data_IF_305104707102
#
_entry.id   IF_305104707102
#
_cell.length_a   1.000
_cell.length_b   1.000
_cell.length_c   1.000
_cell.angle_alpha   90.00
_cell.angle_beta   90.00
_cell.angle_gamma   90.00
#
_symmetry.space_group_name_H-M   'P 1'
#
loop_
_entity.id
_entity.type
_entity.pdbx_description
1 polymer ?
#
# COMPACT_ATOMS: atom_id res chain seq x y z
N UNK A 1 -2.76 -9.13 2.93
CA UNK A 1 -0.73 -8.75 2.88
C UNK A 1 -1.02 -9.40 1.30
N UNK A 2 -0.32 -8.84 0.74
CA UNK A 2 0.44 -9.18 -0.30
C UNK A 2 1.38 -10.82 -0.49
N UNK A 3 1.69 -11.20 0.97
CA UNK A 3 2.60 -11.77 1.24
C UNK A 3 1.81 -13.54 1.02
N UNK A 4 1.59 -13.99 0.10
CA UNK A 4 1.41 -15.55 -0.28
C UNK A 4 1.91 -16.19 -1.33
N UNK A 5 1.10 -17.58 -1.18
CA UNK A 5 1.89 -18.25 -2.27
C UNK A 5 0.95 -18.15 -3.50
N UNK A 6 1.80 -17.83 -4.28
CA UNK A 6 1.12 -17.38 -5.69
C UNK A 6 0.47 -18.47 -6.38
N UNK A 7 0.90 -19.17 -6.65
CA UNK A 7 0.46 -20.33 -7.41
C UNK A 7 -1.14 -21.00 -6.65
N UNK A 8 -0.77 -21.51 -5.73
CA UNK A 8 -2.59 -21.66 -4.69
C UNK A 8 -3.51 -20.29 -5.17
N UNK A 9 -3.02 -19.30 -4.66
CA UNK A 9 -3.78 -18.03 -5.23
C UNK A 9 -4.46 -18.35 -6.62
N UNK A 10 -3.58 -18.23 -7.80
CA UNK A 10 -3.77 -18.94 -8.94
C UNK A 10 -4.64 -19.85 -9.26
N UNK A 11 -4.66 -20.66 -8.65
CA UNK A 11 -5.30 -21.78 -9.08
C UNK A 11 -6.62 -22.12 -8.42
N UNK A 12 -7.00 -21.33 -7.04
CA UNK A 12 -8.05 -21.47 -6.12
C UNK A 12 -8.94 -20.44 -5.68
N UNK A 13 -8.09 -19.27 -5.96
CA UNK A 13 -8.89 -18.31 -5.54
C UNK A 13 -8.91 -17.04 -6.44
N UNK A 14 -8.01 -16.87 -8.01
CA UNK A 14 -7.52 -15.53 -8.54
C UNK A 14 -9.39 -16.01 -10.29
N UNK A 15 -10.21 -17.18 -10.20
CA UNK A 15 -10.78 -17.50 -11.09
C UNK A 15 -11.95 -17.52 -10.63
N UNK A 16 -12.47 -17.14 -9.04
CA UNK A 16 -13.19 -16.39 -8.80
C UNK A 16 -13.81 -15.21 -8.01
N UNK A 17 -12.86 -14.37 -8.28
CA UNK A 17 -12.55 -13.09 -8.04
C UNK A 17 -12.86 -11.75 -9.74
N UNK A 18 -13.27 -11.02 -8.94
CA UNK A 18 -13.50 -9.79 -10.27
C UNK A 18 -13.08 -8.92 -10.15
N UNK A 19 -12.51 -8.37 -9.03
CA UNK A 19 -11.30 -7.22 -8.68
C UNK A 19 -10.43 -7.67 -7.78
N UNK A 20 -9.49 -6.85 -7.49
CA UNK A 20 -7.99 -7.30 -6.51
C UNK A 20 -7.17 -5.99 -6.14
N UNK A 21 -8.16 -5.97 -4.71
CA UNK A 21 -7.16 -4.83 -4.56
C UNK A 21 -5.85 -4.72 -3.63
N UNK A 22 -5.04 -4.48 -4.14
CA UNK A 22 -4.08 -5.09 -3.50
C UNK A 22 -2.83 -3.85 -2.93
N UNK A 23 -2.53 -4.38 -1.45
CA UNK A 23 -1.41 -3.30 -0.53
C UNK A 23 0.01 -3.25 -0.76
N UNK A 24 0.35 -2.13 -1.78
CA UNK A 24 1.93 -1.97 -1.56
C UNK A 24 2.53 -1.01 -0.47
N UNK A 25 2.91 -1.21 0.49
CA UNK A 25 3.35 -0.41 1.93
C UNK A 25 4.58 0.46 1.78
N UNK A 26 5.67 -0.35 1.78
CA UNK A 26 7.44 -0.28 2.13
C UNK A 26 7.84 -0.78 0.66
N UNK A 27 8.45 0.48 0.16
CA UNK A 27 9.70 0.22 -1.30
C UNK A 27 10.97 -0.41 -0.31
N UNK A 28 11.29 0.38 0.50
CA UNK A 28 12.55 -0.50 1.10
C UNK A 28 12.35 -1.57 2.27
N UNK A 29 13.20 -2.70 1.69
CA UNK A 29 13.01 -3.89 2.26
C UNK A 29 13.62 -4.14 3.75
N UNK A 30 14.34 -2.92 4.02
CA UNK A 30 15.26 -3.19 5.43
C UNK A 30 13.63 -2.46 6.55
N UNK A 31 12.96 -1.20 5.96
CA UNK A 31 11.56 -0.77 6.63
C UNK A 31 10.60 -1.15 6.80
N UNK A 32 10.58 -2.49 5.22
CA UNK A 32 9.20 -3.56 5.83
C UNK A 32 9.37 -4.17 6.62
N UNK A 33 10.86 -4.67 6.61
CA UNK A 33 11.19 -5.84 7.79
C UNK A 33 10.59 -5.45 9.41
N UNK A 34 11.45 -4.17 9.52
CA UNK A 34 11.25 -3.14 10.90
C UNK A 34 9.77 -3.00 11.24
N UNK A 35 8.98 -2.75 10.16
CA UNK A 35 7.29 -2.01 10.53
C UNK A 35 6.27 -3.29 10.66
N UNK A 36 6.51 -3.80 9.59
CA UNK A 36 5.36 -5.98 9.49
C UNK A 36 6.65 -6.84 9.55
N UNK A 37 7.82 -7.26 10.03
CA UNK A 37 8.36 -8.33 10.33
C UNK A 37 8.66 -9.43 9.38
N UNK A 38 8.16 -8.74 8.18
CA UNK A 38 8.76 -9.28 7.00
C UNK A 38 8.88 -8.61 5.99
N UNK A 39 9.98 -9.53 4.89
CA UNK A 39 10.22 -8.67 3.26
C UNK A 39 9.02 -8.31 2.75
N UNK A 40 9.80 -7.51 1.99
CA UNK A 40 8.54 -6.92 0.77
C UNK A 40 8.81 -7.39 -0.58
N UNK A 41 9.63 -8.22 -0.58
CA UNK A 41 10.29 -8.95 -2.37
C UNK A 41 9.03 -10.02 -2.68
N UNK A 42 8.92 -10.74 -1.92
CA UNK A 42 7.79 -11.78 -2.16
C UNK A 42 6.28 -10.91 -2.07
N UNK A 43 5.77 -9.73 -1.79
CA UNK A 43 4.55 -8.80 -1.90
C UNK A 43 5.06 -8.38 -3.31
N UNK A 44 6.31 -7.45 -3.93
CA UNK A 44 6.12 -7.14 -4.88
C UNK A 44 6.55 -8.29 -5.72
N UNK A 45 6.87 -8.88 -6.21
CA UNK A 45 6.80 -10.19 -7.04
C UNK A 45 5.47 -10.73 -7.52
N UNK A 46 4.67 -11.07 -6.17
CA UNK A 46 3.32 -11.62 -6.64
C UNK A 46 2.66 -10.00 -7.06
N UNK A 47 2.78 -8.84 -6.65
CA UNK A 47 2.42 -8.16 -7.50
C UNK A 47 2.46 -8.01 -8.57
N UNK A 48 4.17 -8.08 -9.01
CA UNK A 48 4.27 -7.86 -10.57
C UNK A 48 3.89 -9.10 -11.53
N UNK A 49 3.63 -9.94 -10.77
CA UNK A 49 3.13 -11.92 -11.79
C UNK A 49 1.55 -11.09 -12.26
N UNK A 50 0.64 -10.87 -10.81
CA UNK A 50 -0.70 -10.75 -10.96
C UNK A 50 -0.70 -9.63 -12.07
N UNK A 51 -0.16 -8.85 -11.97
CA UNK A 51 -0.35 -7.43 -12.95
C UNK A 51 0.19 -8.15 -14.13
N UNK A 52 0.96 -8.79 -14.60
CA UNK A 52 1.56 -9.27 -16.29
C UNK A 52 0.27 -10.62 -16.39
N UNK A 53 -0.66 -11.30 -15.87
CA UNK A 53 -1.03 -12.80 -15.89
C UNK A 53 -2.60 -12.55 -15.33
N UNK A 54 -3.30 -11.36 -14.60
CA UNK A 54 -4.27 -11.15 -14.02
C UNK A 54 -5.23 -10.87 -15.43
N UNK A 55 -6.57 -11.64 -15.47
CA UNK A 55 -7.45 -11.00 -16.23
C UNK A 55 -8.57 -10.01 -15.75
N UNK A 56 -8.34 -10.04 -14.52
CA UNK A 56 -9.26 -8.92 -13.72
C UNK A 56 -8.52 -7.66 -13.12
N UNK A 57 -9.33 -6.48 -12.83
CA UNK A 57 -8.78 -5.80 -12.48
C UNK A 57 -7.78 -5.53 -11.50
N UNK A 58 -6.71 -5.15 -11.24
CA UNK A 58 -6.06 -4.93 -9.98
C UNK A 58 -5.81 -3.55 -9.76
N UNK A 59 -6.24 -3.12 -8.55
CA UNK A 59 -6.05 -1.89 -7.93
C UNK A 59 -5.29 -1.41 -6.83
N UNK A 60 -3.79 -0.91 -7.03
CA UNK A 60 -2.70 -0.50 -6.03
C UNK A 60 -3.43 0.18 -5.02
N UNK A 61 -2.50 -0.04 -3.92
CA UNK A 61 -3.47 0.47 -2.42
C UNK A 61 -2.10 0.64 -1.69
N UNK A 62 -1.76 2.07 -1.11
CA UNK A 62 -0.71 2.84 -0.51
C UNK A 62 -1.41 3.24 0.59
N UNK A 63 -1.18 2.54 1.97
CA UNK A 63 -1.78 3.37 3.15
C UNK A 63 -0.62 4.21 3.77
N UNK A 64 -1.59 4.87 4.04
CA UNK A 64 -0.66 6.61 3.93
C UNK A 64 -0.33 7.00 6.09
N UNK A 65 0.91 6.35 5.97
CA UNK A 65 1.70 6.54 7.84
C UNK A 65 2.46 7.34 7.98
N UNK A 66 2.10 8.54 8.55
CA UNK A 66 3.01 9.69 8.81
C UNK A 66 3.95 9.20 9.55
N UNK A 67 5.48 9.34 8.53
CA UNK A 67 6.65 9.05 9.47
C UNK A 67 7.13 8.05 8.91
N UNK A 68 6.52 6.89 8.30
CA UNK A 68 6.28 5.58 8.26
C UNK A 68 6.31 4.91 6.44
N UNK A 69 5.17 5.27 5.91
CA UNK A 69 4.86 5.25 4.98
C UNK A 69 4.46 6.25 4.04
N UNK A 70 4.34 7.18 4.66
CA UNK A 70 3.76 8.34 4.09
C UNK A 70 4.94 9.10 3.74
N UNK A 71 6.27 9.06 4.03
CA UNK A 71 7.36 9.51 3.13
C UNK A 71 7.49 10.15 1.64
N UNK A 72 8.26 10.59 1.48
CA UNK A 72 8.19 11.48 0.06
C UNK A 72 9.04 10.25 -0.67
N UNK A 73 10.32 9.34 -0.14
CA UNK A 73 11.06 8.44 -0.56
C UNK A 73 10.39 7.29 -0.30
N UNK A 74 9.56 6.63 0.36
CA UNK A 74 8.80 6.06 -0.40
C UNK A 74 7.64 5.93 -0.89
N UNK A 75 6.86 6.82 -1.62
CA UNK A 75 5.78 7.07 -1.85
C UNK A 75 6.00 7.18 -3.09
N UNK A 76 7.62 8.25 -3.60
CA UNK A 76 8.47 8.46 -4.95
C UNK A 76 8.43 7.08 -5.50
N UNK A 77 9.18 6.33 -4.75
CA UNK A 77 9.65 4.59 -4.76
C UNK A 77 8.49 3.69 -5.47
N UNK A 78 7.66 3.66 -4.62
CA UNK A 78 6.22 3.06 -5.15
C UNK A 78 5.74 3.31 -6.23
N UNK A 79 5.28 4.91 -6.96
CA UNK A 79 5.27 5.68 -7.88
C UNK A 79 5.57 5.20 -8.74
N UNK A 80 7.36 5.33 -8.95
CA UNK A 80 8.41 4.70 -10.15
C UNK A 80 8.46 3.39 -10.33
N UNK A 81 8.16 2.78 -9.17
CA UNK A 81 8.00 0.94 -9.26
C UNK A 81 6.39 0.33 -10.04
N UNK A 82 5.51 1.37 -9.41
CA UNK A 82 4.11 1.17 -10.41
C UNK A 82 4.12 1.81 -12.05
N UNK A 83 5.15 3.06 -12.31
CA UNK A 83 5.31 3.21 -13.59
C UNK A 83 5.71 2.62 -14.49
N UNK A 84 6.85 1.54 -13.63
CA UNK A 84 7.70 0.75 -14.48
C UNK A 84 6.84 -0.85 -15.25
N UNK A 85 5.50 -0.62 -14.68
CA UNK A 85 4.43 -1.81 -14.65
C UNK A 85 3.90 -1.15 -15.73
N UNK A 86 3.58 0.18 -16.22
CA UNK A 86 2.42 1.10 -17.10
C UNK A 86 1.30 1.12 -16.29
N UNK A 87 0.94 1.13 -15.09
CA UNK A 87 0.31 1.66 -13.94
C UNK A 87 0.31 2.78 -13.57
N UNK A 88 -0.82 3.17 -14.53
CA UNK A 88 -0.96 4.70 -13.98
C UNK A 88 -2.50 5.03 -13.29
N UNK A 89 -2.41 4.17 -12.28
CA UNK A 89 -3.43 4.99 -10.30
C UNK A 89 -2.88 3.79 -9.90
N UNK A 90 -3.15 4.79 -8.50
CA UNK A 90 -3.22 3.99 -7.26
C UNK A 90 -4.04 4.34 -6.13
N UNK A 91 -4.44 4.03 -5.10
CA UNK A 91 -5.21 4.49 -4.28
C UNK A 91 -4.56 4.79 -3.08
N UNK A 92 -4.45 6.35 -2.40
CA UNK A 92 -3.95 6.38 -0.82
C UNK A 92 -4.70 6.36 -0.79
N UNK A 93 -4.06 5.47 0.37
CA UNK A 93 -5.42 5.37 2.17
C UNK A 93 -4.53 6.53 3.08
N UNK A 94 -5.61 7.72 3.55
CA UNK A 94 -5.17 8.55 4.65
C UNK A 94 -5.07 7.65 5.83
N UNK A 95 -4.17 7.77 6.68
CA UNK A 95 -4.21 7.11 8.03
C UNK A 95 -5.52 7.53 8.79
N UNK A 96 -6.01 6.61 9.82
CA UNK A 96 -6.72 6.88 10.56
C UNK A 96 -6.14 6.02 12.06
N UNK A 97 -6.59 7.27 13.36
CA UNK A 97 -6.08 6.53 14.62
C UNK A 97 -7.30 5.18 15.03
N UNK A 98 -8.11 4.56 14.04
CA UNK A 98 -9.23 3.73 15.14
C UNK A 98 -8.77 2.27 15.71
N UNK A 99 -7.38 1.78 15.19
CA UNK A 99 -6.90 1.30 15.54
C UNK A 99 -6.64 0.56 16.99
N UNK A 100 -6.35 1.85 17.19
CA UNK A 100 -5.42 2.22 18.93
C UNK A 100 -6.40 0.97 19.79
N UNK A 101 -7.53 1.48 20.67
CA UNK A 101 -8.68 0.85 20.91
C UNK A 101 -8.67 -0.73 21.12
N UNK A 102 -7.77 -1.14 19.98
CA UNK A 102 -8.17 -2.40 19.76
C UNK A 102 -6.77 -2.66 20.20
N UNK A 103 -5.91 -2.69 20.16
CA UNK A 103 -4.44 -2.58 20.72
C UNK A 103 -4.61 -2.65 22.33
N UNK A 104 -4.88 -1.34 22.60
CA UNK A 104 -5.35 -1.43 23.72
C UNK A 104 -5.91 -2.12 24.53
N UNK A 105 -7.02 -2.64 24.35
CA UNK A 105 -7.85 -3.97 24.65
C UNK A 105 -7.43 -5.05 24.79
N UNK A 106 -5.97 -5.31 23.93
CA UNK A 106 -5.36 -6.62 24.27
C UNK A 106 -4.10 -6.19 24.91
N UNK A 107 -4.37 -5.23 25.70
CA UNK A 107 -3.24 -5.52 26.71
C UNK A 107 -1.51 -5.33 26.07
N UNK A 108 -1.56 -4.51 24.58
CA UNK A 108 -0.65 -4.68 24.13
C UNK A 108 -0.33 -2.98 23.86
N UNK A 109 1.65 -2.82 24.21
CA UNK A 109 2.10 -1.61 23.78
C UNK A 109 1.40 -0.76 22.79
N UNK A 110 1.31 0.60 22.50
CA UNK A 110 1.54 1.10 21.07
C UNK A 110 2.73 1.60 20.96
N UNK A 111 3.06 1.04 19.51
CA UNK A 111 4.34 1.49 18.91
C UNK A 111 4.00 2.23 18.17
N UNK A 112 3.22 2.52 17.60
CA UNK A 112 2.93 4.52 17.05
C UNK A 112 1.93 4.78 17.72
N UNK A 113 2.11 6.59 17.78
CA UNK A 113 1.52 7.41 19.20
C UNK A 113 0.41 8.30 18.65
N UNK A 114 0.34 8.51 16.86
CA UNK A 114 -0.60 8.92 16.31
C UNK A 114 -1.75 8.52 16.92
N UNK A 115 -2.41 9.95 16.99
CA UNK A 115 -3.32 10.28 18.31
C UNK A 115 -4.93 10.82 16.82
N UNK A 116 -4.69 11.34 15.98
CA UNK A 116 -5.46 11.84 14.87
C UNK A 116 -5.47 11.70 13.57
N UNK A 117 -6.65 11.79 13.18
CA UNK A 117 -6.37 11.54 11.62
C UNK A 117 -5.62 12.09 10.75
N UNK A 118 -5.54 11.61 9.89
CA UNK A 118 -4.09 12.53 8.53
C UNK A 118 -5.03 13.85 8.69
N UNK A 119 -4.33 14.90 8.41
CA UNK A 119 -5.08 16.22 8.37
C UNK A 119 -4.80 16.35 6.82
N UNK A 120 -5.92 17.14 5.94
CA UNK A 120 -5.97 17.60 4.44
C UNK A 120 -4.60 17.97 4.33
N UNK A 121 -3.87 19.16 4.77
CA UNK A 121 -2.23 19.35 3.99
C UNK A 121 -1.52 18.63 3.96
N UNK A 122 -1.66 17.46 5.00
CA UNK A 122 -1.12 15.94 5.07
C UNK A 122 -0.83 14.90 4.04
N UNK A 123 -2.26 14.83 3.62
CA UNK A 123 -2.52 14.25 2.81
C UNK A 123 -2.47 15.08 1.45
N UNK A 124 -2.75 16.29 0.96
CA UNK A 124 -2.03 16.64 -0.10
C UNK A 124 -0.46 16.48 -0.30
N UNK A 125 0.14 16.43 0.87
CA UNK A 125 1.95 16.83 0.52
C UNK A 125 2.14 15.32 0.48
N UNK A 126 1.51 14.31 0.66
CA UNK A 126 1.53 12.50 0.38
C UNK A 126 1.23 12.89 -0.83
N UNK A 127 0.01 12.96 -1.52
CA UNK A 127 -0.40 12.96 -3.19
C UNK A 127 1.14 13.76 -3.67
N UNK A 128 1.35 14.97 -3.29
CA UNK A 128 2.80 15.71 -4.14
C UNK A 128 3.58 14.64 -4.52
N UNK A 129 3.95 14.15 -3.08
CA UNK A 129 4.95 13.37 -3.31
C UNK A 129 5.27 11.75 -4.22
N UNK A 130 3.91 11.37 -4.27
CA UNK A 130 3.39 10.34 -4.99
C UNK A 130 3.79 10.57 -6.54
N UNK A 131 2.71 11.91 -6.76
CA UNK A 131 2.73 12.26 -8.66
C UNK A 131 3.48 12.47 -9.23
N UNK A 132 5.12 13.39 -8.12
CA UNK A 132 5.64 13.58 -8.40
C UNK A 132 7.15 12.66 -8.59
N UNK A 133 8.10 13.45 -10.14
CA UNK A 133 7.63 13.06 -11.26
C UNK A 133 7.15 11.59 -11.80
N UNK A 134 5.88 11.56 -11.94
CA UNK A 134 5.75 10.05 -12.29
C UNK A 134 4.50 10.08 -13.13
N UNK A 135 4.07 9.09 -14.33
CA UNK A 135 3.32 9.24 -15.33
C UNK A 135 1.77 9.05 -14.72
N UNK A 136 1.67 8.59 -13.72
CA UNK A 136 0.74 8.11 -12.57
C UNK A 136 -0.33 9.11 -13.00
N UNK A 137 -2.13 8.90 -13.04
CA UNK A 137 -2.62 9.69 -12.97
C UNK A 137 -3.45 9.43 -11.34
N UNK A 138 -4.46 10.30 -10.68
CA UNK A 138 -4.91 10.68 -9.39
C UNK A 138 -6.26 10.12 -9.50
N UNK A 139 -6.92 9.13 -9.03
CA UNK A 139 -8.02 8.41 -8.73
C UNK A 139 -8.68 9.17 -7.72
N UNK A 140 -9.93 9.45 -7.42
CA UNK A 140 -10.60 9.72 -6.36
C UNK A 140 -10.37 9.32 -4.89
N UNK A 141 -9.91 9.49 -4.05
CA UNK A 141 -9.81 8.68 -2.74
C UNK A 141 -10.86 8.59 -1.92
N UNK A 142 -11.56 7.15 -2.51
CA UNK A 142 -12.89 6.62 -1.99
C UNK A 142 -12.36 6.64 -0.36
N UNK A 143 -12.72 7.72 0.23
CA UNK A 143 -12.80 7.11 1.66
C UNK A 143 -13.86 6.59 2.47
N UNK A 144 -13.66 5.08 2.32
CA UNK A 144 -14.77 4.77 2.88
C UNK A 144 -14.90 4.17 4.64
#
# INVERSE_FOLDING_TARGET
SGFFNYRRFCEQLLPHLDLIYFDLKLIDDQASRRYTGQSNRPVFDNFTRLVATATVPIVPRIPLIPGITATPENLGGIARFLDSLGIASATLLPYNPLWRDKIESLGRPLRYDRATFMTEPEIAAAVAAFYRPSSIQERPVIIA
#
